data_IF_942838287117
#
_entry.id   IF_942838287117
#
_cell.length_a   1.000
_cell.length_b   1.000
_cell.length_c   1.000
_cell.angle_alpha   90.00
_cell.angle_beta   90.00
_cell.angle_gamma   90.00
#
_symmetry.space_group_name_H-M   'P 1'
#
loop_
_entity.id
_entity.type
_entity.pdbx_description
1 polymer ?
#
# COMPACT_ATOMS: atom_id res chain seq x y z
N UNK A 1 -9.47 6.22 -41.79
CA UNK A 1 -9.59 6.12 -39.85
C UNK A 1 -8.23 5.62 -39.57
N UNK A 2 -8.46 6.41 -37.71
CA UNK A 2 -8.91 7.01 -37.76
C UNK A 2 -8.17 7.98 -36.68
N UNK A 3 -8.25 9.46 -36.40
CA UNK A 3 -7.77 10.28 -35.36
C UNK A 3 -8.10 9.97 -33.77
N UNK A 4 -9.24 9.06 -34.07
CA UNK A 4 -10.43 9.08 -32.71
C UNK A 4 -10.35 7.54 -32.69
N UNK A 5 -9.32 6.75 -32.02
CA UNK A 5 -9.55 5.43 -31.25
C UNK A 5 -10.62 5.80 -30.34
N UNK A 6 -11.08 4.28 -29.58
CA UNK A 6 -11.66 4.34 -28.87
C UNK A 6 -11.06 4.53 -27.22
N UNK A 7 -11.98 5.62 -26.51
CA UNK A 7 -10.71 6.13 -25.10
C UNK A 7 -11.12 6.14 -23.76
N UNK A 8 -10.91 6.01 -23.21
CA UNK A 8 -11.44 6.01 -21.78
C UNK A 8 -12.98 7.05 -21.27
N UNK A 9 -13.72 6.30 -21.07
CA UNK A 9 -15.03 6.66 -20.93
C UNK A 9 -15.24 7.46 -19.52
N UNK A 10 -15.97 8.22 -19.20
CA UNK A 10 -16.68 8.37 -17.50
C UNK A 10 -16.72 7.04 -15.95
N UNK A 11 -17.41 6.38 -16.58
CA UNK A 11 -17.87 5.08 -16.03
C UNK A 11 -16.49 4.64 -15.00
N UNK A 12 -16.45 4.48 -13.91
CA UNK A 12 -15.10 3.91 -13.58
C UNK A 12 -15.11 2.41 -13.68
N UNK A 13 -14.08 1.47 -13.75
CA UNK A 13 -13.84 0.34 -14.45
C UNK A 13 -14.17 -1.01 -12.64
N UNK A 14 -13.70 -0.29 -11.75
CA UNK A 14 -13.85 -0.76 -10.70
C UNK A 14 -14.54 -0.02 -9.22
N UNK A 15 -15.06 -0.55 -8.76
CA UNK A 15 -15.38 0.33 -6.81
C UNK A 15 -14.37 0.09 -6.48
N UNK A 16 -14.39 0.92 -5.48
CA UNK A 16 -12.83 1.54 -4.98
C UNK A 16 -12.56 0.01 -4.12
N UNK A 17 -14.04 -0.64 -3.47
CA UNK A 17 -13.23 -2.27 -2.46
C UNK A 17 -12.52 -3.06 -3.29
N UNK A 18 -13.07 -3.39 -4.48
CA UNK A 18 -12.41 -4.23 -5.85
C UNK A 18 -11.15 -3.64 -6.03
N UNK A 19 -10.61 -2.43 -6.37
CA UNK A 19 -9.05 -2.23 -6.33
C UNK A 19 -8.44 -2.17 -4.70
N UNK A 20 -8.95 -2.19 -3.49
CA UNK A 20 -8.03 -2.33 -2.09
C UNK A 20 -7.74 -4.14 -1.74
N UNK A 21 -9.17 -4.46 -3.21
CA UNK A 21 -8.86 -6.07 -2.41
C UNK A 21 -7.52 -6.76 -3.54
N UNK A 22 -7.19 -5.33 -4.60
CA UNK A 22 -5.92 -5.86 -5.37
C UNK A 22 -6.38 -6.31 -6.46
N UNK A 23 -7.51 -5.97 -6.94
CA UNK A 23 -8.03 -6.31 -8.43
C UNK A 23 -8.01 -5.21 -9.40
N UNK A 24 -7.08 -5.19 -10.85
CA UNK A 24 -6.86 -4.26 -11.84
C UNK A 24 -7.95 -4.57 -12.92
N UNK A 25 -8.28 -3.17 -13.29
CA UNK A 25 -9.00 -3.34 -14.64
C UNK A 25 -8.87 -2.26 -15.65
N UNK A 26 -8.80 -2.79 -17.06
CA UNK A 26 -8.31 -1.33 -17.95
C UNK A 26 -9.64 -0.53 -17.96
N UNK A 27 -9.64 1.06 -18.39
CA UNK A 27 -10.69 1.44 -18.55
C UNK A 27 -11.87 1.10 -19.23
N UNK A 28 -12.92 1.62 -18.56
CA UNK A 28 -13.90 1.30 -19.97
C UNK A 28 -13.96 2.28 -20.92
N UNK A 29 -13.65 1.60 -22.27
CA UNK A 29 -13.42 2.50 -23.25
C UNK A 29 -15.15 3.06 -24.34
N UNK A 30 -14.85 4.16 -25.02
CA UNK A 30 -16.14 4.89 -25.53
C UNK A 30 -15.29 4.93 -26.92
N UNK A 31 -16.78 5.12 -28.40
CA UNK A 31 -16.10 5.85 -29.16
C UNK A 31 -16.30 7.23 -29.23
N UNK A 32 -15.49 8.21 -29.37
CA UNK A 32 -16.23 9.36 -29.91
C UNK A 32 -16.72 9.41 -31.36
N UNK A 33 -17.25 8.56 -31.78
CA UNK A 33 -17.89 8.81 -32.84
C UNK A 33 -19.48 8.86 -32.91
N UNK A 34 -19.77 8.22 -31.55
CA UNK A 34 -21.22 8.41 -31.08
C UNK A 34 -21.62 9.82 -30.37
N UNK A 35 -20.34 10.83 -30.54
CA UNK A 35 -20.75 11.90 -29.77
C UNK A 35 -20.63 12.19 -28.19
N UNK A 36 -21.07 12.99 -27.78
CA UNK A 36 -21.18 13.68 -25.93
C UNK A 36 -22.59 12.82 -25.86
N UNK A 37 -21.78 11.55 -24.98
CA UNK A 37 -22.64 11.16 -23.70
C UNK A 37 -22.30 11.71 -22.68
N UNK A 38 -24.07 11.98 -21.74
CA UNK A 38 -24.01 12.55 -20.24
C UNK A 38 -23.36 11.49 -19.70
N UNK A 39 -22.29 11.77 -18.51
CA UNK A 39 -22.22 10.86 -17.30
C UNK A 39 -24.06 10.43 -16.76
N UNK A 40 -23.56 9.19 -16.02
CA UNK A 40 -25.36 8.99 -15.05
C UNK A 40 -24.96 9.77 -13.98
N UNK A 41 -25.55 9.93 -13.45
CA UNK A 41 -25.49 11.20 -12.49
C UNK A 41 -24.95 10.01 -10.95
N UNK A 42 -24.42 9.94 -10.69
CA UNK A 42 -23.73 9.17 -9.26
C UNK A 42 -23.58 10.52 -8.23
N UNK A 43 -24.89 10.63 -7.46
CA UNK A 43 -24.54 11.03 -6.50
C UNK A 43 -23.48 11.23 -5.44
N UNK A 44 -22.31 12.16 -5.17
CA UNK A 44 -21.08 12.46 -4.33
C UNK A 44 -21.67 11.97 -3.32
N UNK A 45 -22.06 10.97 -2.40
CA UNK A 45 -22.31 10.56 -1.35
C UNK A 45 -20.83 10.87 0.21
N UNK A 46 -20.34 12.36 0.18
CA UNK A 46 -19.54 11.77 0.95
C UNK A 46 -19.77 11.89 2.14
N UNK A 47 -19.46 10.87 3.15
CA UNK A 47 -20.14 10.35 4.71
C UNK A 47 -19.17 11.36 5.36
N UNK A 48 -17.94 11.93 5.29
CA UNK A 48 -16.97 12.57 5.81
C UNK A 48 -17.41 13.76 6.28
N UNK A 49 -17.64 14.65 7.44
CA UNK A 49 -17.10 15.92 8.01
C UNK A 49 -16.16 16.37 7.51
N UNK A 50 -16.35 17.38 6.74
CA UNK A 50 -15.13 18.29 7.02
C UNK A 50 -13.95 18.90 7.60
N UNK A 51 -12.95 18.26 7.80
CA UNK A 51 -12.13 18.62 8.58
C UNK A 51 -11.27 19.49 8.89
N UNK A 52 -11.70 20.90 7.98
CA UNK A 52 -11.22 21.94 7.38
C UNK A 52 -12.03 22.62 8.58
N UNK A 53 -13.58 22.29 8.88
CA UNK A 53 -14.71 23.26 9.42
C UNK A 53 -14.14 23.36 10.98
N UNK A 54 -13.48 22.40 11.67
CA UNK A 54 -12.90 22.93 12.99
C UNK A 54 -11.75 23.40 12.87
N UNK A 55 -11.51 24.79 12.91
CA UNK A 55 -10.19 25.57 13.86
C UNK A 55 -9.49 25.03 14.44
N UNK A 56 -8.35 24.40 13.83
CA UNK A 56 -7.51 23.54 14.39
C UNK A 56 -6.99 24.35 15.99
N UNK A 57 -7.17 23.62 16.93
CA UNK A 57 -6.05 24.18 18.12
C UNK A 57 -4.64 23.64 17.90
N UNK A 58 -3.71 24.57 18.29
CA UNK A 58 -2.38 24.22 17.53
C UNK A 58 -1.87 22.81 18.20
N UNK A 59 -2.09 21.74 18.07
CA UNK A 59 -1.52 20.48 18.37
C UNK A 59 -0.23 20.56 17.05
N UNK A 60 1.15 20.50 17.70
CA UNK A 60 2.20 20.11 16.95
C UNK A 60 2.07 18.67 16.21
N UNK A 61 2.79 19.27 15.01
CA UNK A 61 2.52 18.46 13.86
C UNK A 61 3.24 17.21 13.92
N UNK A 62 2.18 15.98 14.49
CA UNK A 62 2.30 14.94 13.97
C UNK A 62 1.98 14.10 12.54
N UNK A 63 2.59 14.25 11.79
CA UNK A 63 2.15 13.38 10.07
C UNK A 63 1.56 12.39 10.97
N UNK A 64 -0.06 12.75 10.67
CA UNK A 64 -0.48 11.03 11.06
C UNK A 64 -0.97 10.66 9.83
N UNK A 65 -0.13 9.65 8.92
CA UNK A 65 -0.70 8.44 8.17
C UNK A 65 -1.61 8.39 8.36
N UNK A 66 -2.91 8.84 7.92
CA UNK A 66 -4.25 8.05 8.11
C UNK A 66 -4.65 6.58 7.95
N UNK A 67 -3.73 5.79 7.76
CA UNK A 67 -3.74 4.54 7.35
C UNK A 67 -4.02 3.20 8.60
N UNK A 68 -3.68 3.97 10.20
CA UNK A 68 -3.59 3.50 11.07
C UNK A 68 -5.45 2.76 11.95
N UNK A 69 -6.06 3.50 10.77
CA UNK A 69 -7.86 3.63 11.85
C UNK A 69 -8.71 1.91 11.73
N UNK A 70 -7.95 1.23 10.86
CA UNK A 70 -8.56 0.16 10.81
C UNK A 70 -8.24 -1.27 10.75
N UNK A 71 -7.17 -1.62 10.77
CA UNK A 71 -6.79 -2.72 10.83
C UNK A 71 -7.31 -3.67 11.60
N UNK A 72 -7.56 -4.71 11.38
CA UNK A 72 -8.43 -5.93 12.20
C UNK A 72 -6.70 -6.04 13.56
N UNK A 73 -7.52 -6.30 14.82
CA UNK A 73 -6.60 -6.64 15.79
C UNK A 73 -5.31 -7.77 15.50
N UNK A 74 -6.57 -9.20 14.90
CA UNK A 74 -5.86 -10.53 14.24
C UNK A 74 -4.56 -10.23 13.12
N UNK A 75 -4.70 -9.09 12.44
CA UNK A 75 -3.52 -8.65 11.53
C UNK A 75 -2.57 -8.20 12.30
N UNK A 76 -2.48 -6.98 13.54
CA UNK A 76 -1.56 -6.73 14.09
C UNK A 76 -0.84 -7.79 15.09
N UNK A 77 -1.82 -8.88 15.80
CA UNK A 77 -0.98 -10.10 16.38
C UNK A 77 -0.32 -10.78 15.83
N UNK A 78 -0.44 -11.56 14.44
CA UNK A 78 -0.11 -11.75 13.38
C UNK A 78 1.55 -10.70 12.49
N UNK A 79 0.95 -9.88 12.32
CA UNK A 79 2.14 -8.94 12.55
C UNK A 79 3.34 -8.78 13.58
N UNK A 80 3.08 -8.80 14.64
CA UNK A 80 3.79 -8.97 15.57
C UNK A 80 4.63 -10.52 15.71
N UNK A 81 3.49 -11.30 15.93
CA UNK A 81 4.21 -12.65 16.13
C UNK A 81 5.63 -12.76 14.33
N UNK A 82 5.27 -12.91 13.77
CA UNK A 82 6.17 -12.44 11.98
C UNK A 82 7.26 -11.66 12.89
N UNK A 83 7.02 -10.47 13.10
CA UNK A 83 8.64 -9.60 13.97
C UNK A 83 9.08 -10.25 14.88
N UNK A 84 8.47 -11.08 15.67
CA UNK A 84 9.37 -11.66 16.19
C UNK A 84 10.28 -12.49 16.27
N UNK A 85 9.68 -13.52 14.91
CA UNK A 85 10.04 -14.40 13.96
C UNK A 85 11.26 -13.99 13.23
N UNK A 86 11.46 -13.04 12.71
CA UNK A 86 12.24 -12.28 12.05
C UNK A 86 13.53 -12.16 12.86
N UNK A 87 12.99 -11.27 14.00
CA UNK A 87 14.10 -11.08 15.03
C UNK A 87 14.58 -12.11 15.63
N UNK A 88 13.90 -13.38 16.02
CA UNK A 88 14.78 -15.01 16.22
C UNK A 88 15.39 -15.41 15.90
N UNK A 89 15.11 -15.10 13.93
CA UNK A 89 15.98 -15.56 13.05
C UNK A 89 17.32 -14.62 13.09
N UNK A 90 17.47 -13.30 12.63
CA UNK A 90 18.44 -12.40 12.88
C UNK A 90 19.63 -12.87 14.07
N UNK A 91 19.14 -12.88 15.02
CA UNK A 91 20.03 -13.11 16.14
C UNK A 91 20.66 -14.54 15.93
N UNK A 92 19.74 -15.26 15.06
CA UNK A 92 20.42 -17.05 15.47
C UNK A 92 21.28 -17.21 14.04
N UNK A 93 21.62 -16.34 13.10
CA UNK A 93 21.80 -15.47 11.90
C UNK A 93 23.18 -15.26 12.70
N UNK A 94 23.06 -14.08 13.36
CA UNK A 94 24.19 -13.24 13.44
C UNK A 94 25.18 -13.86 14.83
N UNK A 95 24.79 -14.82 15.54
CA UNK A 95 25.85 -15.90 16.21
C UNK A 95 26.18 -17.06 15.36
N UNK A 96 25.85 -17.29 14.46
CA UNK A 96 26.70 -18.41 13.37
C UNK A 96 27.21 -17.66 12.73
N UNK A 97 27.28 -16.30 12.56
CA UNK A 97 28.56 -15.80 11.38
C UNK A 97 29.68 -15.27 12.43
N UNK A 98 28.93 -14.36 13.88
CA UNK A 98 29.97 -15.09 14.60
C UNK A 98 30.75 -16.38 14.81
N UNK A 99 30.07 -17.33 15.17
CA UNK A 99 31.22 -18.61 15.27
C UNK A 99 32.07 -19.00 14.12
N UNK A 100 31.24 -18.56 12.79
CA UNK A 100 32.54 -18.90 11.53
C UNK A 100 33.31 -18.09 11.48
N UNK A 101 33.16 -16.65 11.77
CA UNK A 101 34.07 -15.83 11.42
C UNK A 101 35.30 -16.50 12.37
N UNK A 102 34.88 -16.35 13.56
CA UNK A 102 36.20 -17.02 14.95
C UNK A 102 36.52 -18.63 14.40
N UNK A 103 35.98 -18.88 13.51
CA UNK A 103 36.66 -20.38 12.69
C UNK A 103 37.85 -20.54 11.84
N UNK A 104 37.09 -19.52 10.79
CA UNK A 104 38.02 -18.80 9.78
C UNK A 104 39.32 -18.02 10.42
N UNK A 105 38.96 -17.46 11.62
CA UNK A 105 40.47 -16.53 11.85
C UNK A 105 41.60 -17.37 12.04
N UNK A 106 41.09 -18.57 12.58
CA UNK A 106 42.18 -19.42 12.73
C UNK A 106 42.85 -20.20 11.97
N UNK A 107 42.46 -20.35 10.78
CA UNK A 107 42.90 -20.63 9.70
C UNK A 107 43.48 -19.67 8.50
N UNK A 108 43.01 -18.34 9.18
CA UNK A 108 43.77 -17.68 8.20
C UNK A 108 44.93 -16.73 8.81
N UNK A 109 44.91 -17.29 10.44
CA UNK A 109 46.26 -16.62 10.88
C UNK A 109 47.49 -17.92 10.64
N UNK A 110 47.43 -18.83 9.80
CA UNK A 110 48.11 -19.72 9.49
C UNK A 110 49.06 -19.48 7.77
N UNK A 111 48.69 -18.43 7.22
CA UNK A 111 49.36 -18.65 5.69
C UNK A 111 50.06 -17.24 5.63
N UNK A 112 51.25 -16.89 6.25
CA UNK A 112 52.13 -16.33 5.72
C UNK A 112 53.59 -17.19 4.64
#
# INVERSE_FOLDING_TARGET
DDLYPDTAGPDPALEPEEWLEGQDEDPILQSMRDGYVPPKSRELKVARKNVLDSRPTPRRSMSSCDGSANLPPQFVERLLEEVQNLKATVLSQEKRICDLENKLSKYTNGTA
#
